data_IF_092945531687
#
_entry.id   IF_092945531687
#
_cell.length_a   1.000
_cell.length_b   1.000
_cell.length_c   1.000
_cell.angle_alpha   90.00
_cell.angle_beta   90.00
_cell.angle_gamma   90.00
#
_symmetry.space_group_name_H-M   'P 1'
#
loop_
_entity.id
_entity.type
_entity.pdbx_description
1 polymer ?
#
# COMPACT_ATOMS: atom_id res chain seq x y z
N UNK A 1 -17.19 -24.04 37.50
CA UNK A 1 -16.00 -24.07 36.15
C UNK A 1 -16.29 -25.57 35.28
N UNK A 2 -16.36 -25.24 34.10
CA UNK A 2 -16.47 -25.92 32.96
C UNK A 2 -15.87 -24.87 32.24
N UNK A 3 -15.15 -26.11 31.57
CA UNK A 3 -13.90 -25.39 30.12
C UNK A 3 -14.84 -24.72 28.89
N UNK A 4 -13.97 -23.78 28.93
CA UNK A 4 -14.26 -22.61 27.61
C UNK A 4 -14.21 -23.79 26.31
N UNK A 5 -15.09 -23.73 26.01
CA UNK A 5 -15.12 -24.84 24.12
C UNK A 5 -14.78 -23.96 23.19
N UNK A 6 -13.18 -24.36 22.98
CA UNK A 6 -12.54 -23.72 21.60
C UNK A 6 -13.79 -23.76 20.47
N UNK A 7 -13.73 -22.90 19.82
CA UNK A 7 -14.22 -22.90 18.88
C UNK A 7 -13.84 -22.53 17.72
N UNK A 8 -13.86 -24.56 17.55
CA UNK A 8 -13.72 -25.07 16.40
C UNK A 8 -14.33 -24.10 14.91
N UNK A 9 -13.44 -24.04 14.59
CA UNK A 9 -13.28 -23.52 12.62
C UNK A 9 -13.07 -24.79 12.05
N UNK A 10 -14.20 -24.89 11.00
CA UNK A 10 -14.35 -25.94 10.29
C UNK A 10 -12.57 -25.87 9.63
N UNK A 11 -12.11 -27.41 9.48
CA UNK A 11 -10.95 -27.55 9.36
C UNK A 11 -10.46 -27.56 7.97
N UNK A 12 -10.70 -26.07 7.43
CA UNK A 12 -9.66 -26.62 5.71
C UNK A 12 -8.31 -26.65 6.45
N UNK A 13 -7.62 -27.66 5.75
CA UNK A 13 -6.26 -27.91 5.44
C UNK A 13 -5.39 -26.70 5.62
N UNK A 14 -5.42 -26.12 6.48
CA UNK A 14 -4.23 -24.74 6.74
C UNK A 14 -3.58 -24.57 5.86
N UNK A 15 -3.63 -23.95 5.09
CA UNK A 15 -2.03 -24.03 4.06
C UNK A 15 -1.13 -23.85 4.49
N UNK A 16 0.15 -24.72 4.19
CA UNK A 16 1.63 -24.79 4.73
C UNK A 16 2.40 -23.83 3.82
N UNK A 17 1.60 -22.44 4.57
CA UNK A 17 2.58 -20.91 3.96
C UNK A 17 4.77 -21.07 3.39
N UNK A 18 4.79 -21.93 4.03
CA UNK A 18 6.09 -21.90 3.47
C UNK A 18 6.74 -23.17 2.77
N UNK A 19 5.79 -24.02 2.60
CA UNK A 19 6.06 -25.06 1.56
C UNK A 19 5.38 -24.41 0.69
N UNK A 20 4.15 -23.42 0.31
CA UNK A 20 3.82 -22.90 -0.53
C UNK A 20 5.11 -21.55 -1.16
N UNK A 21 5.38 -20.90 -0.03
CA UNK A 21 6.98 -19.90 -0.46
C UNK A 21 8.03 -20.46 -1.62
N UNK A 22 8.12 -21.82 -1.61
CA UNK A 22 9.25 -22.59 -1.67
C UNK A 22 8.18 -22.92 -3.63
N UNK A 23 7.04 -23.68 -3.68
CA UNK A 23 6.55 -23.96 -5.23
C UNK A 23 6.23 -22.67 -6.30
N UNK A 24 5.99 -21.18 -5.13
CA UNK A 24 5.84 -20.17 -5.59
C UNK A 24 7.25 -19.64 -6.33
N UNK A 25 8.72 -20.14 -5.95
CA UNK A 25 9.66 -19.80 -6.56
C UNK A 25 10.09 -19.48 -7.89
N UNK A 26 8.97 -20.63 -8.78
CA UNK A 26 9.25 -20.83 -10.02
C UNK A 26 8.92 -19.55 -10.60
N UNK A 27 7.76 -18.30 -10.20
CA UNK A 27 7.18 -17.59 -10.64
C UNK A 27 7.67 -16.00 -10.63
N UNK A 28 9.00 -16.26 -10.18
CA UNK A 28 10.16 -15.22 -9.75
C UNK A 28 10.99 -14.80 -11.00
N UNK A 29 10.77 -15.63 -11.95
CA UNK A 29 11.70 -15.39 -12.94
C UNK A 29 11.21 -14.19 -14.20
N UNK A 30 11.98 -12.49 -14.37
CA UNK A 30 11.33 -11.41 -15.06
C UNK A 30 11.94 -11.97 -16.39
N UNK A 31 10.50 -11.27 -16.79
CA UNK A 31 10.99 -11.08 -18.88
C UNK A 31 11.21 -9.81 -18.98
N UNK A 32 12.67 -9.28 -19.13
CA UNK A 32 12.70 -8.21 -19.68
C UNK A 32 12.10 -7.54 -20.80
N UNK A 33 11.90 -8.14 -22.21
CA UNK A 33 10.94 -7.61 -23.03
C UNK A 33 9.42 -7.24 -22.33
N UNK A 34 8.80 -8.24 -21.38
CA UNK A 34 7.45 -7.75 -20.88
C UNK A 34 7.60 -6.21 -19.71
N UNK A 35 8.81 -6.51 -19.18
CA UNK A 35 9.27 -5.53 -18.08
C UNK A 35 9.29 -4.02 -18.94
N UNK A 36 9.77 -4.29 -20.14
CA UNK A 36 10.15 -2.82 -21.03
C UNK A 36 8.44 -2.26 -21.77
N UNK A 37 8.18 -3.43 -21.87
CA UNK A 37 6.99 -3.51 -22.54
C UNK A 37 5.67 -2.33 -21.18
N UNK A 38 5.75 -3.00 -20.27
CA UNK A 38 4.99 -2.69 -19.11
C UNK A 38 4.93 -1.28 -18.52
N UNK A 39 6.32 -0.62 -18.44
CA UNK A 39 6.78 0.25 -18.96
C UNK A 39 6.15 1.40 -19.80
N UNK A 40 6.44 0.91 -20.95
CA UNK A 40 5.90 1.42 -22.40
C UNK A 40 4.44 1.63 -22.47
N UNK A 41 4.08 0.45 -22.02
CA UNK A 41 2.19 1.23 -21.73
C UNK A 41 1.57 1.70 -20.64
N UNK A 42 2.44 1.96 -20.02
CA UNK A 42 2.46 2.97 -18.77
C UNK A 42 2.66 4.33 -18.96
N UNK A 43 3.83 4.74 -19.33
CA UNK A 43 4.20 5.61 -19.28
C UNK A 43 4.09 6.84 -20.31
N UNK A 44 3.78 5.88 -21.34
CA UNK A 44 3.64 6.55 -22.78
C UNK A 44 2.06 7.01 -22.64
N UNK A 45 1.27 6.47 -22.22
CA UNK A 45 -0.16 6.84 -21.91
C UNK A 45 -0.86 7.90 -21.03
N UNK A 46 0.67 8.10 -19.93
CA UNK A 46 0.37 8.73 -19.10
C UNK A 46 0.63 10.58 -19.54
N UNK A 47 1.97 10.46 -20.66
CA UNK A 47 2.40 11.38 -20.93
C UNK A 47 1.43 12.11 -22.12
N UNK A 48 0.64 10.98 -23.13
CA UNK A 48 -0.40 11.76 -23.95
C UNK A 48 -1.47 12.13 -23.21
N UNK A 49 -1.70 11.51 -22.34
CA UNK A 49 -2.88 12.01 -21.57
C UNK A 49 -2.40 13.41 -20.94
N UNK A 50 -1.38 13.55 -20.35
CA UNK A 50 -0.77 14.62 -19.58
C UNK A 50 -0.58 16.05 -20.95
N UNK A 51 0.17 15.53 -22.22
CA UNK A 51 -0.95 16.50 -23.26
C UNK A 51 -2.03 16.21 -23.92
N UNK A 52 -2.96 15.94 -23.20
CA UNK A 52 -4.11 16.07 -23.63
C UNK A 52 -5.12 17.05 -22.28
N UNK A 53 -4.42 16.97 -21.25
CA UNK A 53 -5.20 17.98 -20.39
C UNK A 53 -4.67 18.99 -20.96
N UNK A 54 -3.45 19.62 -21.14
CA UNK A 54 -2.61 20.91 -21.59
C UNK A 54 -3.51 21.44 -22.66
N UNK A 55 -3.61 20.99 -23.96
CA UNK A 55 -4.64 21.19 -24.80
C UNK A 55 -6.35 21.60 -24.55
N UNK A 56 -6.85 20.70 -23.52
CA UNK A 56 -8.12 20.90 -23.05
C UNK A 56 -8.17 22.02 -22.03
N UNK A 57 -7.15 22.55 -21.31
CA UNK A 57 -6.62 23.88 -20.55
C UNK A 57 -6.95 24.68 -21.19
N UNK A 58 -6.04 24.48 -22.67
CA UNK A 58 -5.61 25.81 -23.35
C UNK A 58 -6.83 26.32 -24.22
N UNK A 59 -8.36 25.29 -24.35
CA UNK A 59 -9.35 25.40 -25.54
C UNK A 59 -10.33 25.95 -24.09
N UNK A 60 -9.84 25.98 -22.74
CA UNK A 60 -10.98 26.37 -21.90
C UNK A 60 -11.69 25.29 -21.45
N UNK A 61 -11.41 24.08 -21.95
CA UNK A 61 -12.29 22.97 -21.21
C UNK A 61 -11.71 22.21 -20.02
N UNK A 62 -11.85 22.98 -19.01
CA UNK A 62 -11.71 22.60 -17.43
C UNK A 62 -12.26 21.35 -17.01
N UNK A 63 -12.95 20.97 -17.14
CA UNK A 63 -14.28 20.12 -17.24
C UNK A 63 -13.42 18.90 -17.77
N UNK A 64 -12.84 18.95 -18.81
CA UNK A 64 -12.20 17.42 -19.17
C UNK A 64 -10.87 17.65 -18.71
N UNK A 65 -10.44 18.69 -18.38
CA UNK A 65 -8.56 18.27 -18.09
C UNK A 65 -9.01 17.61 -16.43
N UNK A 66 -9.95 17.70 -15.90
CA UNK A 66 -10.12 17.23 -14.55
C UNK A 66 -10.80 15.72 -14.54
N UNK A 67 -11.57 15.65 -15.77
CA UNK A 67 -12.24 14.32 -16.29
C UNK A 67 -10.44 13.34 -16.44
N UNK A 68 -10.17 13.49 -17.25
CA UNK A 68 -8.62 13.32 -17.58
C UNK A 68 -7.61 12.63 -16.44
N UNK A 69 -7.42 13.83 -15.63
CA UNK A 69 -6.72 13.25 -14.42
C UNK A 69 -7.45 11.88 -13.72
N UNK A 70 -8.04 11.28 -13.75
CA UNK A 70 -8.46 10.06 -13.23
C UNK A 70 -7.99 9.10 -13.75
N UNK A 71 -8.47 8.41 -15.23
CA UNK A 71 -6.70 7.77 -16.03
C UNK A 71 -5.63 7.87 -15.71
N UNK A 72 -4.98 9.70 -15.40
CA UNK A 72 -3.44 9.85 -15.45
C UNK A 72 -3.47 9.56 -13.84
N UNK A 73 -4.14 9.52 -13.15
CA UNK A 73 -3.92 9.23 -11.46
C UNK A 73 -3.87 7.56 -11.35
N UNK A 74 -4.74 6.85 -12.38
CA UNK A 74 -4.64 5.29 -12.08
C UNK A 74 -3.22 5.02 -13.15
N UNK A 75 -2.72 5.52 -13.71
CA UNK A 75 -1.42 5.47 -14.72
C UNK A 75 -0.07 6.03 -13.92
N UNK A 76 -0.55 6.79 -12.98
CA UNK A 76 0.84 7.06 -11.47
C UNK A 76 0.86 5.73 -10.92
N UNK A 77 -0.34 5.00 -10.45
CA UNK A 77 -0.30 4.33 -9.59
C UNK A 77 0.18 3.11 -10.14
N UNK A 78 -0.20 2.87 -11.22
CA UNK A 78 0.65 1.76 -12.07
C UNK A 78 2.25 1.70 -12.17
N UNK A 79 2.37 3.50 -12.31
CA UNK A 79 4.17 3.31 -12.10
C UNK A 79 4.83 3.41 -10.90
N UNK A 80 4.09 3.42 -9.69
CA UNK A 80 4.30 3.46 -8.18
C UNK A 80 4.66 1.72 -8.19
N UNK A 81 3.58 0.97 -8.75
CA UNK A 81 3.64 -0.65 -8.75
C UNK A 81 4.42 -0.70 -9.52
N UNK A 82 5.36 -0.40 -10.76
CA UNK A 82 6.25 -0.61 -11.63
C UNK A 82 7.50 -0.67 -10.35
N UNK A 83 7.70 0.62 -9.80
CA UNK A 83 8.97 1.16 -8.90
C UNK A 83 8.63 0.02 -8.03
N UNK A 84 7.49 -0.33 -7.55
CA UNK A 84 7.42 -1.22 -6.08
C UNK A 84 8.20 -2.66 -6.08
N UNK A 85 8.08 -3.38 -7.45
CA UNK A 85 8.61 -4.26 -7.91
C UNK A 85 9.58 -4.58 -8.38
N UNK A 86 10.46 -3.28 -8.57
CA UNK A 86 11.61 -2.78 -8.59
C UNK A 86 12.43 -2.69 -7.22
N UNK A 87 11.72 -2.06 -6.45
CA UNK A 87 12.39 -2.41 -5.06
C UNK A 87 12.80 -3.76 -4.47
N UNK A 88 11.70 -4.80 -4.87
CA UNK A 88 11.85 -6.49 -4.90
C UNK A 88 12.80 -6.62 -5.51
N UNK A 89 13.47 -6.49 -6.53
CA UNK A 89 14.02 -6.64 -7.31
C UNK A 89 13.76 -7.60 -8.29
N UNK A 90 12.09 -7.56 -8.73
CA UNK A 90 11.59 -8.38 -9.09
C UNK A 90 11.08 -8.13 -10.86
N UNK A 91 10.80 -7.08 -11.02
CA UNK A 91 11.00 -6.40 -12.45
C UNK A 91 12.20 -6.46 -13.60
N UNK A 92 13.49 -6.49 -13.28
CA UNK A 92 14.38 -7.02 -13.99
C UNK A 92 15.22 -8.01 -13.51
N UNK A 93 16.09 -9.20 -14.42
CA UNK A 93 16.83 -9.59 -14.00
C UNK A 93 18.23 -9.00 -13.26
N UNK A 94 18.36 -8.04 -13.26
CA UNK A 94 19.43 -7.65 -12.44
C UNK A 94 19.23 -6.43 -11.51
N UNK A 95 19.75 -6.51 -10.26
CA UNK A 95 19.14 -5.30 -8.78
C UNK A 95 19.80 -3.97 -9.38
N UNK A 96 20.28 -4.26 -10.15
CA UNK A 96 21.09 -2.38 -11.04
C UNK A 96 20.35 -1.75 -12.66
N UNK A 97 19.50 -2.56 -13.13
CA UNK A 97 18.21 -2.29 -13.59
C UNK A 97 16.83 -2.24 -13.26
N UNK A 98 16.70 -3.27 -12.17
CA UNK A 98 15.55 -2.50 -11.23
C UNK A 98 16.00 -1.17 -10.44
N UNK A 99 17.26 -1.04 -10.13
CA UNK A 99 16.83 -0.05 -8.79
C UNK A 99 17.52 1.49 -9.58
N UNK A 100 17.52 1.49 -10.93
CA UNK A 100 17.63 2.57 -11.59
C UNK A 100 16.67 3.47 -12.10
N UNK A 101 15.47 2.16 -12.67
CA UNK A 101 14.04 2.13 -13.27
C UNK A 101 13.16 3.00 -11.87
N UNK A 102 13.73 2.18 -10.61
CA UNK A 102 12.84 2.78 -9.47
C UNK A 102 13.34 3.85 -8.92
N UNK A 103 14.53 4.60 -9.43
CA UNK A 103 14.67 6.15 -8.83
C UNK A 103 14.04 6.91 -9.84
N UNK A 104 14.12 6.48 -11.19
CA UNK A 104 13.47 7.68 -12.12
C UNK A 104 12.02 7.59 -11.90
N UNK A 105 11.18 6.42 -11.93
CA UNK A 105 10.46 6.06 -11.66
C UNK A 105 9.78 6.89 -10.04
N UNK A 106 10.58 6.75 -8.90
CA UNK A 106 10.83 7.29 -8.13
C UNK A 106 10.61 9.34 -8.19
N UNK A 107 11.08 10.06 -9.25
CA UNK A 107 10.92 11.38 -9.47
C UNK A 107 9.28 11.40 -9.98
N UNK A 108 8.62 10.56 -10.47
CA UNK A 108 7.78 11.02 -11.05
C UNK A 108 6.62 10.92 -10.35
N UNK A 109 6.87 9.57 -9.64
CA UNK A 109 5.95 8.95 -7.92
C UNK A 109 5.97 10.21 -6.87
N UNK A 110 6.81 10.97 -6.79
CA UNK A 110 6.89 11.65 -5.26
C UNK A 110 7.72 10.80 -4.21
N UNK A 111 8.09 9.81 -4.94
CA UNK A 111 8.31 8.46 -3.81
C UNK A 111 10.49 8.43 -3.87
N UNK A 112 11.04 8.63 -2.72
CA UNK A 112 12.60 8.44 -2.53
C UNK A 112 12.72 7.02 -2.58
N UNK A 113 13.15 6.64 -3.73
CA UNK A 113 13.16 4.92 -4.08
C UNK A 113 14.15 4.32 -3.32
N UNK A 114 15.34 4.42 -2.86
CA UNK A 114 15.83 3.55 -2.10
C UNK A 114 15.36 3.48 -0.53
N UNK A 115 15.56 5.11 -0.11
CA UNK A 115 14.64 5.05 1.41
C UNK A 115 13.50 3.90 1.47
N UNK A 116 12.53 4.57 0.58
CA UNK A 116 11.20 3.96 0.88
C UNK A 116 11.01 2.29 0.31
N UNK A 117 11.94 2.02 -0.29
CA UNK A 117 12.67 0.42 -0.33
C UNK A 117 13.03 -0.33 0.86
N UNK A 118 13.64 1.13 1.52
CA UNK A 118 14.39 -0.14 2.63
C UNK A 118 13.08 -0.17 4.10
N UNK A 119 12.31 1.32 3.88
CA UNK A 119 11.10 0.90 5.04
C UNK A 119 9.98 0.07 4.43
N UNK A 120 9.79 -0.20 3.41
CA UNK A 120 8.81 -1.32 2.65
C UNK A 120 9.49 -2.63 3.00
N UNK A 121 11.02 -3.16 2.88
CA UNK A 121 11.30 -3.90 2.90
C UNK A 121 11.07 -4.43 5.08
N UNK A 122 11.45 -3.81 5.64
CA UNK A 122 10.71 -3.52 6.96
C UNK A 122 9.46 -3.81 7.29
N UNK A 123 8.56 -3.60 6.26
CA UNK A 123 7.28 -3.94 6.40
C UNK A 123 7.12 -5.04 5.92
N UNK A 124 7.75 -5.71 4.86
CA UNK A 124 7.39 -7.26 4.46
C UNK A 124 8.52 -8.03 5.36
N UNK A 125 8.95 -7.88 6.24
CA UNK A 125 9.71 -8.14 7.50
C UNK A 125 8.70 -8.02 8.79
N UNK A 126 8.26 -7.23 8.87
CA UNK A 126 7.44 -7.20 10.40
C UNK A 126 5.60 -7.24 10.30
N UNK A 127 5.27 -7.52 8.94
CA UNK A 127 3.65 -7.27 8.79
C UNK A 127 3.02 -8.07 9.46
N UNK A 128 1.85 -7.80 10.42
CA UNK A 128 1.36 -8.76 11.14
C UNK A 128 2.05 -8.86 12.17
N UNK A 129 3.16 -8.23 12.94
CA UNK A 129 4.03 -8.28 14.18
C UNK A 129 3.42 -7.36 14.90
N UNK A 130 2.70 -7.86 15.88
CA UNK A 130 2.15 -6.63 17.21
C UNK A 130 3.64 -5.97 18.16
N UNK A 131 4.66 -6.63 17.77
CA UNK A 131 5.74 -6.01 18.64
C UNK A 131 6.42 -5.30 17.47
N UNK A 132 6.46 -5.19 16.48
CA UNK A 132 7.51 -4.73 15.64
C UNK A 132 6.63 -4.05 14.48
N UNK A 133 5.15 -3.88 14.78
CA UNK A 133 4.89 -2.64 13.92
C UNK A 133 5.32 -1.31 13.51
N UNK A 134 4.73 -1.29 12.41
CA UNK A 134 4.86 1.20 12.53
C UNK A 134 5.89 1.84 11.21
N UNK A 135 6.39 0.37 10.80
CA UNK A 135 6.99 0.29 9.84
C UNK A 135 6.69 0.18 8.31
N UNK A 136 6.26 1.13 7.52
CA UNK A 136 5.42 1.55 6.26
C UNK A 136 3.78 1.11 6.83
N UNK A 137 3.50 0.82 8.01
CA UNK A 137 1.96 0.61 7.99
C UNK A 137 1.26 1.98 8.49
N UNK A 138 0.22 1.56 8.44
CA UNK A 138 -0.88 2.54 9.13
C UNK A 138 -0.96 2.04 11.01
N UNK A 139 -1.01 3.09 11.36
CA UNK A 139 -0.90 3.09 12.97
C UNK A 139 -2.17 2.38 13.58
N UNK A 140 -2.09 1.26 14.10
CA UNK A 140 -3.45 0.44 14.71
C UNK A 140 -2.79 0.20 16.27
N UNK A 141 -4.07 0.86 16.92
CA UNK A 141 -3.69 0.60 18.24
C UNK A 141 -4.67 -0.95 18.56
N UNK A 142 -4.05 -0.89 19.58
CA UNK A 142 -4.89 -2.52 20.45
C UNK A 142 -6.12 -1.44 21.16
N UNK A 143 -6.88 -2.50 21.86
CA UNK A 143 -8.13 -1.87 22.48
C UNK A 143 -7.62 -1.06 23.86
N UNK A 144 -6.92 -1.98 24.62
CA UNK A 144 -6.04 -2.00 26.08
C UNK A 144 -5.07 -0.81 25.44
N UNK A 145 -3.99 -0.37 24.56
CA UNK A 145 -3.76 0.14 24.36
C UNK A 145 -4.00 1.55 24.18
N UNK A 146 -5.16 1.76 23.18
CA UNK A 146 -6.35 2.81 23.20
C UNK A 146 -7.02 3.00 24.72
N UNK A 147 -7.46 2.17 25.28
CA UNK A 147 -7.77 2.48 26.55
C UNK A 147 -6.74 3.14 27.41
N UNK A 148 -5.51 3.18 27.14
CA UNK A 148 -4.47 3.38 28.39
C UNK A 148 -4.10 4.77 27.72
N UNK A 149 -4.54 5.26 26.73
CA UNK A 149 -4.32 6.86 26.23
C UNK A 149 -4.89 7.99 26.82
N UNK A 150 -4.79 9.36 27.12
CA UNK A 150 -5.13 10.22 27.70
C UNK A 150 -6.16 10.62 26.61
N UNK A 151 -7.62 11.11 27.65
CA UNK A 151 -8.55 11.66 26.72
C UNK A 151 -7.59 12.62 25.13
N UNK A 152 -7.05 13.87 25.40
CA UNK A 152 -6.17 14.01 23.81
C UNK A 152 -5.79 13.10 23.53
N UNK A 153 -4.62 12.38 23.42
CA UNK A 153 -4.38 11.11 22.71
C UNK A 153 -5.39 10.55 21.89
N UNK A 154 -6.66 10.02 22.44
CA UNK A 154 -7.76 9.47 21.53
C UNK A 154 -7.99 10.30 20.86
N UNK A 155 -8.41 11.69 21.12
CA UNK A 155 -9.00 12.25 19.73
C UNK A 155 -8.22 12.48 18.64
N UNK A 156 -6.97 12.63 18.78
CA UNK A 156 -5.50 12.52 18.11
C UNK A 156 -5.67 11.19 17.15
N UNK A 157 -5.64 9.94 17.76
CA UNK A 157 -6.17 9.13 17.06
C UNK A 157 -7.43 8.94 16.29
N UNK A 158 -8.40 9.30 16.81
CA UNK A 158 -9.57 9.58 16.03
C UNK A 158 -9.21 10.13 14.88
N UNK A 159 -9.37 10.79 14.56
CA UNK A 159 -8.43 12.04 13.70
C UNK A 159 -8.05 11.89 12.75
N UNK A 160 -6.92 11.14 13.07
CA UNK A 160 -5.57 10.18 12.12
C UNK A 160 -6.50 9.73 11.42
N UNK A 161 -7.42 8.24 12.02
CA UNK A 161 -8.25 7.24 12.06
C UNK A 161 -9.45 7.87 10.97
N UNK A 162 -9.75 9.10 10.89
CA UNK A 162 -10.78 9.50 10.18
C UNK A 162 -10.67 9.36 8.88
N UNK A 163 -11.72 8.99 7.99
CA UNK A 163 -11.22 8.34 6.36
C UNK A 163 -11.30 9.72 5.80
N UNK A 164 -11.44 10.71 5.80
CA UNK A 164 -11.23 12.43 5.14
C UNK A 164 -9.74 12.51 5.46
N UNK A 165 -9.29 12.22 6.31
CA UNK A 165 -7.82 12.60 7.13
C UNK A 165 -6.78 11.13 6.14
N UNK A 166 -7.20 10.23 6.81
CA UNK A 166 -6.63 8.42 5.98
C UNK A 166 -6.68 8.90 4.92
N UNK A 167 -7.68 9.55 3.87
CA UNK A 167 -7.62 9.17 2.40
C UNK A 167 -7.66 10.38 1.69
N UNK A 168 -7.59 11.17 2.35
CA UNK A 168 -7.70 13.09 2.30
C UNK A 168 -6.36 13.86 1.88
N UNK A 169 -6.00 14.35 3.29
CA UNK A 169 -4.92 14.82 3.96
C UNK A 169 -3.53 13.99 4.02
N UNK A 170 -3.83 12.71 4.67
CA UNK A 170 -2.75 12.05 4.82
C UNK A 170 -1.92 11.86 3.18
N UNK A 171 -2.64 11.01 2.55
CA UNK A 171 -1.68 11.23 0.73
C UNK A 171 -1.34 12.40 0.40
N UNK A 172 -1.70 13.64 0.41
CA UNK A 172 -1.37 14.40 0.57
C UNK A 172 0.14 15.67 1.04
N UNK A 173 0.06 15.33 2.43
CA UNK A 173 1.00 14.74 3.63
C UNK A 173 2.31 13.95 3.01
N UNK A 174 1.59 12.76 2.99
CA UNK A 174 2.90 11.92 2.46
C UNK A 174 3.72 11.78 1.53
N UNK A 175 3.30 12.38 0.16
CA UNK A 175 3.71 12.62 -0.94
C UNK A 175 4.66 13.94 -1.38
N UNK A 176 3.54 14.72 -1.15
CA UNK A 176 4.27 16.38 -1.15
C UNK A 176 5.38 16.83 0.01
N UNK A 177 4.92 16.22 1.37
CA UNK A 177 5.46 16.99 2.21
C UNK A 177 6.56 15.62 3.08
N UNK A 178 6.17 14.90 3.71
CA UNK A 178 6.85 13.92 4.54
C UNK A 178 8.05 13.27 3.49
N UNK A 179 7.80 13.04 2.44
CA UNK A 179 8.48 11.79 1.40
C UNK A 179 9.62 13.10 0.93
N UNK A 180 9.89 14.53 1.49
CA UNK A 180 10.74 14.93 1.06
C UNK A 180 11.65 15.25 2.02
N UNK A 181 11.34 14.35 3.43
CA UNK A 181 12.47 14.57 4.10
C UNK A 181 12.66 12.51 4.90
N UNK A 182 13.74 12.17 4.84
CA UNK A 182 13.88 10.66 5.12
C UNK A 182 13.48 10.64 6.65
N UNK A 183 12.21 10.62 6.85
CA UNK A 183 11.58 10.81 8.42
C UNK A 183 11.73 9.32 8.84
N UNK A 184 11.55 9.41 10.13
CA UNK A 184 12.03 8.08 10.97
C UNK A 184 13.92 7.35 10.59
N UNK A 185 14.55 7.56 9.78
CA UNK A 185 15.45 7.27 9.34
C UNK A 185 16.75 8.63 9.20
N UNK A 186 16.14 9.72 9.64
CA UNK A 186 17.20 10.59 9.58
C UNK A 186 18.92 10.18 10.23
N UNK A 187 18.84 9.48 11.03
CA UNK A 187 19.94 9.34 12.17
C UNK A 187 20.62 8.19 10.94
N UNK A 188 20.13 7.05 10.27
CA UNK A 188 20.42 6.00 9.72
C UNK A 188 21.63 6.00 8.73
N UNK A 189 22.20 7.03 8.81
CA UNK A 189 23.64 7.58 8.59
C UNK A 189 22.92 7.92 6.30
N UNK A 190 23.76 8.25 5.61
CA UNK A 190 23.83 8.77 4.90
C UNK A 190 23.19 8.67 3.87
N UNK A 191 23.04 7.59 3.19
CA UNK A 191 22.04 7.16 1.97
C UNK A 191 20.43 6.97 2.41
N UNK A 192 19.80 7.88 3.61
CA UNK A 192 18.30 7.80 3.03
C UNK A 192 18.50 9.40 2.62
N UNK A 193 18.97 10.26 3.50
CA UNK A 193 19.83 11.69 2.83
C UNK A 193 19.31 11.77 0.96
N UNK A 194 20.57 10.81 0.81
CA UNK A 194 20.97 10.67 -0.51
C UNK A 194 19.83 10.58 -1.03
N UNK A 195 18.73 9.38 -1.34
CA UNK A 195 17.76 9.05 -1.38
C UNK A 195 16.78 10.01 -1.60
N UNK A 196 16.75 10.79 -0.52
CA UNK A 196 15.45 11.73 -0.72
C UNK A 196 15.78 12.93 -1.44
N UNK A 197 16.95 13.70 -0.97
CA UNK A 197 17.65 14.52 -1.69
C UNK A 197 17.89 14.56 -3.15
N UNK A 198 18.34 13.69 -3.67
CA UNK A 198 18.53 13.26 -4.90
C UNK A 198 17.18 12.75 -5.86
N UNK A 199 16.05 12.17 -5.13
CA UNK A 199 14.33 12.32 -5.46
C UNK A 199 14.09 13.88 -5.49
N UNK A 200 14.41 14.56 -4.32
CA UNK A 200 14.50 16.59 -4.19
C UNK A 200 14.43 17.08 -6.19
N UNK A 201 16.06 16.63 -5.95
CA UNK A 201 16.08 17.46 -7.11
C UNK A 201 15.97 17.27 -8.52
N UNK A 202 15.37 15.59 -8.33
CA UNK A 202 14.79 15.20 -9.77
C UNK A 202 13.29 16.04 -9.63
N UNK A 203 12.64 15.75 -8.71
CA UNK A 203 11.65 16.77 -9.18
C UNK A 203 11.55 17.99 -9.23
N UNK A 204 12.49 18.88 -8.73
CA UNK A 204 12.19 20.26 -8.63
C UNK A 204 13.03 20.45 -10.66
N UNK A 205 13.99 19.86 -11.16
CA UNK A 205 14.05 19.84 -12.39
C UNK A 205 13.19 19.75 -13.04
N UNK A 206 12.63 18.60 -12.97
CA UNK A 206 11.03 18.17 -13.83
C UNK A 206 10.09 19.17 -13.47
N UNK A 207 9.92 19.78 -12.84
CA UNK A 207 8.99 20.71 -12.39
C UNK A 207 9.40 22.08 -12.83
N UNK A 208 10.56 22.30 -12.59
CA UNK A 208 10.52 23.57 -12.79
C UNK A 208 11.15 23.75 -14.64
N UNK A 209 10.90 22.59 -15.45
CA UNK A 209 11.27 22.22 -16.94
C UNK A 209 9.82 22.54 -17.28
N UNK A 210 8.96 21.89 -16.81
CA UNK A 210 7.46 21.76 -17.38
C UNK A 210 6.99 23.20 -16.96
N UNK A 211 6.81 23.99 -15.68
CA UNK A 211 6.66 25.31 -15.63
C UNK A 211 7.49 25.92 -16.26
N UNK A 212 8.41 26.17 -16.74
CA UNK A 212 9.27 26.99 -17.78
C UNK A 212 8.29 27.10 -18.96
N UNK A 213 8.69 25.48 -19.11
CA UNK A 213 7.54 25.72 -20.86
C UNK A 213 6.17 25.83 -21.10
N UNK A 214 5.47 25.39 -19.72
CA UNK A 214 3.78 25.57 -20.02
C UNK A 214 3.60 26.95 -19.25
N UNK A 215 4.32 27.42 -18.23
CA UNK A 215 3.52 28.17 -16.67
C UNK A 215 3.32 27.37 -15.76
N UNK A 216 3.14 27.92 -14.30
CA UNK A 216 3.15 27.52 -13.21
C UNK A 216 1.71 26.75 -13.36
N UNK A 217 0.25 27.50 -13.75
CA UNK A 217 -0.98 27.66 -13.38
C UNK A 217 -1.49 25.98 -14.03
N UNK A 218 -0.80 26.01 -15.53
CA UNK A 218 -1.03 24.24 -15.97
C UNK A 218 -0.57 23.21 -15.77
N UNK A 219 0.63 23.72 -14.87
CA UNK A 219 1.60 22.75 -14.06
C UNK A 219 0.82 22.06 -12.91
N UNK A 220 -0.01 22.94 -12.24
CA UNK A 220 -0.57 22.95 -11.05
C UNK A 220 -1.88 22.32 -11.40
N UNK A 221 -2.78 22.60 -12.38
CA UNK A 221 -4.17 22.34 -12.87
C UNK A 221 -4.03 21.29 -13.32
N UNK A 222 -3.16 20.10 -13.83
CA UNK A 222 -2.67 19.49 -14.72
C UNK A 222 -2.27 18.30 -13.68
N UNK A 223 -1.10 18.13 -13.27
CA UNK A 223 -0.33 17.48 -11.94
C UNK A 223 -0.85 17.80 -10.69
N UNK A 224 -1.29 18.54 -9.84
CA UNK A 224 -1.39 18.07 -8.68
C UNK A 224 -2.95 17.33 -8.60
N UNK A 225 -3.93 17.56 -9.50
CA UNK A 225 -5.18 16.60 -9.14
C UNK A 225 -5.11 15.18 -9.44
N UNK A 226 -4.66 14.94 -10.25
CA UNK A 226 -3.69 13.86 -10.90
C UNK A 226 -2.85 12.78 -9.48
N UNK A 227 -2.00 13.45 -9.36
CA UNK A 227 -1.15 13.08 -7.80
C UNK A 227 -1.57 13.11 -6.89
N UNK A 228 -2.34 14.08 -6.54
CA UNK A 228 -3.34 13.81 -5.18
C UNK A 228 -4.23 12.53 -4.92
N UNK A 229 -4.97 12.23 -5.91
CA UNK A 229 -6.01 11.35 -6.87
C UNK A 229 -5.31 10.04 -6.92
N UNK A 230 -4.44 10.04 -7.19
CA UNK A 230 -2.98 8.74 -7.19
C UNK A 230 -2.51 8.41 -6.00
N UNK A 231 -1.91 9.41 -5.06
CA UNK A 231 -1.66 9.20 -3.59
C UNK A 231 -2.89 8.80 -3.01
N UNK A 232 -4.26 8.85 -2.96
CA UNK A 232 -5.29 8.79 -2.45
C UNK A 232 -5.93 7.11 -2.72
N UNK A 233 -5.76 6.36 -4.14
CA UNK A 233 -5.50 5.23 -3.98
C UNK A 233 -4.82 4.55 -4.12
N UNK A 234 -3.37 5.02 -4.24
CA UNK A 234 -2.11 4.44 -3.45
C UNK A 234 -2.21 4.19 -1.63
N UNK A 235 -2.63 4.84 -1.16
CA UNK A 235 -3.22 4.98 0.07
C UNK A 235 -3.93 3.74 0.55
N UNK A 236 -5.16 3.97 0.25
CA UNK A 236 -6.34 3.21 0.08
C UNK A 236 -5.81 1.55 -0.19
N UNK A 237 -5.14 0.92 -1.38
CA UNK A 237 -5.07 -0.10 -1.73
C UNK A 237 -4.41 -1.04 -0.17
N UNK A 238 -2.88 -0.29 -0.13
CA UNK A 238 -2.57 -0.68 1.13
C UNK A 238 -2.93 -0.38 2.39
N UNK A 239 -3.75 0.17 2.57
CA UNK A 239 -4.68 0.25 3.82
C UNK A 239 -5.29 -1.07 3.67
N UNK A 240 -6.46 -1.26 2.40
CA UNK A 240 -7.60 -2.59 2.65
C UNK A 240 -6.75 -3.73 2.44
N UNK A 241 -5.21 -3.82 2.21
CA UNK A 241 -4.52 -5.19 1.74
C UNK A 241 -3.94 -5.52 3.10
N UNK A 242 -4.25 -4.46 4.50
CA UNK A 242 -3.51 -5.15 5.97
C UNK A 242 -4.37 -4.56 6.86
N UNK A 243 -5.99 -4.28 6.86
CA UNK A 243 -6.82 -3.28 7.38
C UNK A 243 -7.95 -3.82 6.84
N UNK A 244 -8.76 -5.39 6.95
CA UNK A 244 -9.27 -6.28 6.95
C UNK A 244 -9.81 -7.20 7.80
N UNK A 245 -11.15 -7.77 8.14
CA UNK A 245 -11.53 -8.58 8.81
C UNK A 245 -11.41 -9.39 9.19
N UNK A 246 -10.80 -10.23 8.33
CA UNK A 246 -9.69 -11.97 8.65
C UNK A 246 -8.29 -11.53 8.70
N UNK A 247 -7.78 -9.99 9.44
CA UNK A 247 -6.13 -10.23 9.20
C UNK A 247 -5.86 -10.52 10.53
N UNK A 248 -4.64 -11.15 10.43
CA UNK A 248 -3.97 -12.39 10.97
C UNK A 248 -2.68 -11.24 11.44
N UNK A 249 -2.98 -10.92 13.03
CA UNK A 249 -1.87 -10.57 13.95
C UNK A 249 -1.37 -11.12 15.15
N UNK A 250 0.14 -11.22 15.52
CA UNK A 250 0.19 -11.70 16.57
C UNK A 250 1.64 -10.85 17.35
N UNK A 251 1.81 -11.44 18.67
CA UNK A 251 2.90 -11.24 19.27
C UNK A 251 4.14 -12.34 19.02
N UNK A 252 5.44 -11.63 19.61
CA UNK A 252 6.16 -12.95 19.57
C UNK A 252 5.96 -13.68 21.02
N UNK A 253 6.37 -14.84 21.01
CA UNK A 253 7.05 -15.70 19.88
C UNK A 253 5.79 -16.64 19.11
N UNK A 254 4.67 -16.43 19.20
CA UNK A 254 3.58 -17.14 18.25
C UNK A 254 3.11 -16.58 16.58
N UNK A 255 3.77 -15.27 16.30
CA UNK A 255 3.71 -15.46 15.15
C UNK A 255 4.84 -15.87 13.97
N UNK A 256 4.71 -15.88 12.59
CA UNK A 256 5.34 -16.97 11.72
C UNK A 256 5.06 -15.67 10.64
N UNK A 257 6.40 -15.75 10.07
CA UNK A 257 6.52 -14.90 9.08
C UNK A 257 5.34 -15.23 7.43
N UNK A 258 5.55 -16.48 7.35
CA UNK A 258 5.05 -16.70 6.43
C UNK A 258 3.75 -17.02 6.51
N UNK A 259 3.12 -17.52 7.58
CA UNK A 259 1.74 -17.58 7.74
C UNK A 259 1.10 -15.78 8.18
N UNK A 260 1.61 -15.46 8.35
CA UNK A 260 1.47 -13.28 8.72
C UNK A 260 1.59 -13.22 7.21
N UNK A 261 2.18 -13.62 6.49
CA UNK A 261 2.28 -13.08 5.33
C UNK A 261 1.01 -13.15 4.10
N UNK A 262 0.65 -14.63 4.33
CA UNK A 262 -0.09 -15.32 3.43
C UNK A 262 -1.83 -14.31 4.55
N UNK A 263 -2.03 -14.79 5.66
CA UNK A 263 -3.10 -14.32 6.46
C UNK A 263 -3.41 -13.00 6.94
N UNK A 264 -1.90 -12.32 7.00
CA UNK A 264 -2.28 -10.81 7.54
C UNK A 264 -2.70 -9.36 6.19
N UNK A 265 -2.54 -10.90 5.07
CA UNK A 265 -2.80 -9.42 3.58
C UNK A 265 -3.68 -9.96 3.31
N UNK A 266 -4.67 -9.59 2.44
CA UNK A 266 -5.84 -9.48 1.58
C UNK A 266 -5.86 -10.36 0.18
N UNK A 267 -6.47 -10.66 -0.66
CA UNK A 267 -6.80 -10.77 -1.90
C UNK A 267 -7.79 -10.10 -2.25
N UNK A 268 -7.10 -8.37 -2.68
CA UNK A 268 -8.17 -7.50 -3.05
C UNK A 268 -8.76 -7.90 -4.78
N UNK A 269 -9.70 -8.26 -4.86
CA UNK A 269 -10.14 -8.80 -5.85
C UNK A 269 -11.38 -7.95 -6.70
N UNK A 270 -10.49 -6.72 -7.57
CA UNK A 270 -10.76 -6.07 -8.53
C UNK A 270 -11.21 -6.40 -9.79
N UNK A 271 -12.05 -5.45 -10.25
CA UNK A 271 -12.52 -5.68 -11.75
C UNK A 271 -11.51 -5.31 -12.89
N UNK A 272 -11.46 -6.03 -14.50
CA UNK A 272 -10.25 -6.31 -14.56
C UNK A 272 -10.02 -4.50 -15.38
N UNK A 273 -10.61 -3.79 -15.32
CA UNK A 273 -9.48 -2.14 -15.63
C UNK A 273 -9.11 -2.01 -14.49
N UNK A 274 -9.55 -1.98 -13.17
CA UNK A 274 -8.99 -1.48 -12.01
C UNK A 274 -7.98 -2.33 -11.75
N UNK A 275 -7.70 -3.91 -11.74
CA UNK A 275 -6.88 -4.62 -11.68
C UNK A 275 -5.48 -4.15 -12.03
N UNK A 276 -5.85 -4.04 -14.13
CA UNK A 276 -4.81 -3.38 -14.30
C UNK A 276 -4.42 -2.57 -14.09
N UNK A 277 -5.03 -1.08 -13.80
CA UNK A 277 -4.19 0.15 -13.54
C UNK A 277 -3.35 0.02 -11.78
N UNK A 278 -3.63 -0.98 -10.92
CA UNK A 278 -3.19 -1.26 -9.83
C UNK A 278 -2.32 -2.67 -10.41
N UNK A 279 -1.87 -2.97 -11.20
CA UNK A 279 -0.61 -3.87 -11.47
C UNK A 279 -0.97 -5.16 -11.12
N UNK A 280 -2.42 -6.31 -10.83
CA UNK A 280 -2.33 -7.26 -10.09
C UNK A 280 -1.90 -6.93 -8.44
N UNK A 281 -1.88 -5.95 -7.77
CA UNK A 281 -1.16 -5.94 -6.64
C UNK A 281 -2.15 -6.66 -5.70
N UNK A 282 -3.33 -6.24 -6.11
CA UNK A 282 -4.36 -7.33 -5.05
C UNK A 282 -4.58 -8.52 -4.89
N UNK A 283 -3.88 -9.03 -5.50
CA UNK A 283 -3.28 -10.39 -4.76
C UNK A 283 -1.93 -10.86 -3.91
N UNK A 284 -2.45 -9.81 -2.82
CA UNK A 284 -1.05 -9.40 -2.19
C UNK A 284 -0.52 -10.25 -1.41
N UNK A 285 -1.28 -11.13 -0.87
CA UNK A 285 -1.14 -12.17 0.19
C UNK A 285 0.21 -12.99 -0.54
N UNK A 286 -0.45 -13.53 -2.08
CA UNK A 286 1.10 -13.86 -2.72
C UNK A 286 1.91 -12.84 -2.87
N UNK A 287 1.95 -12.01 -3.04
CA UNK A 287 3.19 -10.71 -2.93
C UNK A 287 4.05 -11.15 -1.44
N UNK A 288 3.05 -10.62 -0.79
CA UNK A 288 3.74 -10.53 0.89
C UNK A 288 4.37 -12.09 0.66
N UNK A 289 4.04 -12.83 0.30
CA UNK A 289 4.44 -14.45 0.81
C UNK A 289 5.93 -14.39 -0.33
N UNK A 290 5.54 -14.23 -1.43
CA UNK A 290 6.76 -14.38 -1.99
C UNK A 290 7.01 -12.81 -2.95
N UNK A 291 7.67 -11.81 -2.82
CA UNK A 291 7.63 -10.54 -2.80
C UNK A 291 8.58 -10.48 -4.40
N UNK A 292 8.87 -11.42 -4.91
CA UNK A 292 10.11 -11.43 -6.23
C UNK A 292 9.27 -11.52 -7.04
N UNK A 293 7.82 -12.21 -7.11
CA UNK A 293 7.47 -12.46 -7.82
C UNK A 293 6.75 -10.92 -9.23
N UNK A 294 7.37 -10.84 -10.52
CA UNK A 294 6.89 -9.72 -10.75
C UNK A 294 5.19 -10.27 -11.12
N UNK A 295 4.39 -8.20 -10.56
CA UNK A 295 3.38 -8.70 -10.76
C UNK A 295 2.45 -8.86 -11.58
N UNK A 296 3.32 -9.00 -12.81
CA UNK A 296 2.01 -9.44 -14.31
C UNK A 296 1.96 -11.06 -14.47
N UNK A 297 2.63 -11.40 -13.40
CA UNK A 297 2.57 -13.69 -13.16
C UNK A 297 2.13 -13.39 -11.97
N UNK A 298 1.08 -12.58 -10.98
CA UNK A 298 0.64 -13.11 -9.63
C UNK A 298 -0.75 -13.72 -10.49
N UNK A 299 -1.58 -13.17 -12.19
CA UNK A 299 -2.95 -13.84 -12.23
C UNK A 299 -2.49 -15.71 -12.32
N UNK A 300 -0.86 -15.50 -12.79
CA UNK A 300 -0.89 -17.28 -13.33
C UNK A 300 -0.31 -17.89 -11.76
N UNK A 301 -0.12 -17.50 -11.07
CA UNK A 301 -0.36 -18.01 -9.71
C UNK A 301 -1.54 -18.26 -9.17
N UNK A 302 -2.58 -17.40 -9.52
CA UNK A 302 -4.36 -17.75 -8.63
C UNK A 302 -4.56 -18.86 -9.77
N UNK A 303 -4.28 -18.81 -11.17
CA UNK A 303 -4.27 -19.98 -12.10
C UNK A 303 -4.05 -21.52 -11.99
N UNK A 304 -2.88 -21.16 -11.42
CA UNK A 304 -2.14 -23.03 -11.20
C UNK A 304 -2.73 -23.10 -9.73
N UNK A 305 -2.87 -22.68 -9.17
CA UNK A 305 -3.15 -22.94 -7.39
C UNK A 305 -4.77 -21.51 -7.10
N UNK A 306 -5.45 -22.35 -7.56
CA UNK A 306 -6.89 -21.65 -7.28
C UNK A 306 -7.53 -21.10 -5.63
N UNK A 307 -6.81 -22.31 -4.81
CA UNK A 307 -7.45 -22.22 -3.94
C UNK A 307 -6.85 -21.17 -3.17
N UNK A 308 -5.53 -20.06 -3.59
CA UNK A 308 -5.16 -18.81 -2.97
C UNK A 308 -6.64 -17.84 -3.38
N UNK A 309 -7.46 -18.19 -3.90
CA UNK A 309 -8.54 -17.10 -4.53
C UNK A 309 -9.14 -16.38 -3.53
N UNK A 310 -9.39 -17.46 -2.37
CA UNK A 310 -10.72 -17.37 -1.90
C UNK A 310 -10.40 -16.67 -0.09
N UNK A 311 -8.48 -16.91 -0.03
CA UNK A 311 -7.56 -16.32 0.88
C UNK A 311 -7.58 -14.79 1.35
N UNK A 312 -8.43 -14.61 2.65
CA UNK A 312 -8.80 -13.31 2.56
C UNK A 312 -9.32 -12.52 1.82
N UNK A 313 -9.99 -13.15 0.83
CA UNK A 313 -10.86 -12.07 -0.04
C UNK A 313 -11.43 -11.28 -0.48
N UNK A 314 -11.23 -9.79 -0.73
CA UNK A 314 -11.83 -8.80 -0.60
C UNK A 314 -12.23 -7.66 -1.99
N UNK A 315 -13.48 -7.36 -2.04
CA UNK A 315 -14.06 -6.96 -3.22
C UNK A 315 -13.91 -5.56 -3.20
N UNK A 316 -14.03 -4.50 -3.75
CA UNK A 316 -14.03 -3.46 -4.40
C UNK A 316 -14.85 -2.81 -2.95
N UNK A 317 -16.50 -3.20 -3.04
CA UNK A 317 -17.85 -2.78 -2.27
C UNK A 317 -17.47 -3.16 -0.88
N UNK A 318 -16.55 -4.54 -0.59
CA UNK A 318 -16.45 -5.28 0.91
C UNK A 318 -15.28 -3.89 1.62
N UNK A 319 -14.65 -3.57 0.88
CA UNK A 319 -13.07 -2.94 1.59
C UNK A 319 -13.86 -1.78 2.19
N UNK A 320 -14.80 -1.61 1.42
CA UNK A 320 -15.23 0.23 2.41
C UNK A 320 -15.87 -0.05 3.51
N UNK A 321 -16.25 -1.49 3.87
CA UNK A 321 -16.81 -2.42 5.20
C UNK A 321 -15.49 -2.14 6.30
N UNK A 322 -14.71 -2.00 5.56
CA UNK A 322 -12.89 -2.40 6.31
C UNK A 322 -12.77 -1.16 6.95
N UNK A 323 -13.81 0.30 6.47
CA UNK A 323 -12.87 1.52 7.15
C UNK A 323 -12.85 1.78 8.49
N UNK A 324 -14.33 1.36 8.78
CA UNK A 324 -14.96 1.56 10.79
C UNK A 324 -14.09 0.61 11.29
N UNK A 325 -12.86 -0.12 10.61
CA UNK A 325 -12.34 -1.00 11.59
C UNK A 325 -10.74 -0.22 12.13
N UNK A 326 -11.05 0.11 13.18
CA UNK A 326 -9.67 0.62 13.93
C UNK A 326 -8.81 0.49 15.02
N UNK A 327 -9.48 -0.91 15.76
CA UNK A 327 -8.41 -0.50 16.79
C UNK A 327 -8.70 -2.90 16.57
N UNK A 328 -6.91 -2.87 17.35
CA UNK A 328 -7.00 -4.58 17.07
C UNK A 328 -7.45 -5.12 18.30
N UNK A 329 -8.65 -5.80 18.68
CA UNK A 329 -8.95 -6.20 19.73
C UNK A 329 -8.42 -7.86 20.21
N UNK A 330 -7.25 -7.59 21.49
CA UNK A 330 -6.78 -9.03 21.36
C UNK A 330 -7.74 -10.10 22.00
N UNK A 331 -8.36 -10.18 22.50
CA UNK A 331 -9.17 -11.30 23.03
C UNK A 331 -9.90 -11.65 22.08
N UNK A 332 -10.39 -11.11 20.70
CA UNK A 332 -11.00 -11.75 19.70
C UNK A 332 -10.09 -12.11 18.61
N UNK A 333 -8.99 -11.35 18.65
CA UNK A 333 -8.13 -11.39 17.60
C UNK A 333 -8.24 -10.57 15.90
N UNK A 334 -9.07 -10.11 16.09
CA UNK A 334 -9.71 -9.09 14.93
C UNK A 334 -9.49 -7.74 15.12
N UNK A 335 -9.48 -7.05 13.83
CA UNK A 335 -10.08 -5.73 14.32
C UNK A 335 -11.23 -5.31 13.92
N UNK A 336 -11.77 -4.27 15.25
CA UNK A 336 -13.03 -3.70 15.51
C UNK A 336 -13.54 -2.14 15.61
N UNK A 337 -14.44 -1.81 15.63
CA UNK A 337 -14.74 -0.24 15.40
C UNK A 337 -14.91 -0.09 16.83
N UNK A 338 -15.35 1.54 16.83
CA UNK A 338 -15.03 1.88 18.28
C UNK A 338 -16.05 1.98 18.66
N UNK A 339 -17.55 1.76 17.48
CA UNK A 339 -18.91 1.22 18.23
C UNK A 339 -18.56 0.15 18.74
N UNK A 340 -18.09 -1.37 18.06
CA UNK A 340 -18.02 -2.60 18.63
C UNK A 340 -17.31 -2.68 19.96
N UNK A 341 -16.21 -1.88 20.00
CA UNK A 341 -15.40 -1.72 21.72
C UNK A 341 -16.54 -1.25 22.68
N UNK A 342 -17.08 0.02 21.79
CA UNK A 342 -18.05 0.75 23.31
C UNK A 342 -19.63 -0.55 23.98
N UNK A 343 -19.72 -1.19 22.57
CA UNK A 343 -20.40 -2.62 23.08
C UNK A 343 -20.22 -3.13 24.08
N UNK A 344 -18.72 -3.94 23.87
CA UNK A 344 -17.93 -4.85 24.74
C UNK A 344 -18.22 -4.23 25.98
N UNK A 345 -17.84 -2.88 25.80
CA UNK A 345 -17.41 -2.18 27.14
C UNK A 345 -18.63 -2.36 28.08
N UNK A 346 -19.37 -2.18 27.41
CA UNK A 346 -21.13 -2.29 28.43
C UNK A 346 -21.58 -3.35 29.00
N UNK A 347 -21.19 -4.76 27.98
CA UNK A 347 -21.49 -6.16 28.38
C UNK A 347 -20.66 -7.03 28.78
N UNK A 348 -19.21 -6.29 29.42
CA UNK A 348 -18.50 -6.81 30.43
C UNK A 348 -16.97 -5.63 30.51
N UNK A 349 -17.41 -4.99 31.90
CA UNK A 349 -16.44 -3.65 31.91
C UNK A 349 -14.96 -4.18 32.14
N UNK A 350 -14.80 -4.02 30.91
CA UNK A 350 -12.72 -4.46 30.80
C UNK A 350 -12.10 -4.06 32.09
N UNK A 351 -11.48 -4.92 33.03
CA UNK A 351 -10.62 -4.48 33.93
C UNK A 351 -9.58 -3.49 33.03
N UNK A 352 -9.93 -1.91 33.78
CA UNK A 352 -8.90 -1.27 33.63
C UNK A 352 -7.18 -1.39 34.28
N UNK A 353 -6.29 -2.27 33.43
CA UNK A 353 -5.47 -2.42 34.52
C UNK A 353 -4.72 -0.75 34.98
N UNK A 354 -5.01 -0.97 36.35
CA UNK A 354 -4.85 0.52 36.88
C UNK A 354 -3.12 0.65 36.69
#
# INVERSE_FOLDING_TARGET
>A
MPSATQADHPTEAEIDARALARTLARYRDPSPARSILEIAVTAAPLILLWAAMLVALKLGYLWLCVALAVPAAGFLVRLFLIQHDCGHGAFFKTRRANDWVGRVLGVLTLTPYDYWRRSHAGHHAGSGNLDRRGIGDIDTLTVSEYLALSRWNRLRYRLYRHPLVMFGVGPAYLFLLQNRIPLGDMRAGWQPWISTMATNAGIAVLAAGVIWLFGIGPFLLIHLPATLLASSIGVWLFYVQHQFEETVWAKDPAWDAHQAALYGSSHYDLPAPLRWFTANIGVHHVHHLSSRIPYYRLPQVLRDHPELRDVGRLTLWRSLACVPLVLWDEGERRLISFRAMRAKRRETPLAVAA
#
